data_IF_846284847512
#
_entry.id   IF_846284847512
#
_cell.length_a   1.000
_cell.length_b   1.000
_cell.length_c   1.000
_cell.angle_alpha   90.00
_cell.angle_beta   90.00
_cell.angle_gamma   90.00
#
_symmetry.space_group_name_H-M   'P 1'
#
loop_
_entity.id
_entity.type
_entity.pdbx_description
1 polymer ?
#
# COMPACT_ATOMS: atom_id res chain seq x y z
N UNK A 1 14.63 -2.16 19.22
CA UNK A 1 15.43 -2.81 17.71
C UNK A 1 14.88 -5.26 17.82
N UNK A 2 15.81 -5.85 16.92
CA UNK A 2 15.22 -6.96 16.97
C UNK A 2 16.87 -7.75 17.64
N UNK A 3 16.39 -8.52 18.57
CA UNK A 3 17.12 -9.44 19.43
C UNK A 3 16.93 -10.85 19.47
N UNK A 4 17.50 -11.58 19.27
CA UNK A 4 17.62 -13.32 18.67
C UNK A 4 17.25 -14.13 19.49
N UNK A 5 17.40 -13.67 20.87
CA UNK A 5 17.36 -13.94 22.48
C UNK A 5 16.24 -13.66 23.16
N UNK A 6 15.47 -11.97 22.54
CA UNK A 6 14.34 -11.86 23.26
C UNK A 6 13.52 -12.28 22.44
N UNK A 7 12.45 -13.06 22.87
CA UNK A 7 10.27 -13.68 21.93
C UNK A 7 10.29 -12.00 22.25
N UNK A 8 10.51 -11.05 23.22
CA UNK A 8 9.38 -10.05 23.13
C UNK A 8 10.35 -8.67 22.37
N UNK A 9 11.45 -9.21 22.03
CA UNK A 9 12.13 -8.35 20.82
C UNK A 9 11.47 -7.85 19.62
N UNK A 10 11.41 -6.63 18.66
CA UNK A 10 10.78 -6.57 17.22
C UNK A 10 11.21 -8.01 16.08
N UNK A 11 10.27 -8.58 15.42
CA UNK A 11 10.64 -9.64 14.57
C UNK A 11 11.73 -9.21 13.80
N UNK A 12 12.11 -7.93 13.50
CA UNK A 12 12.96 -8.00 12.48
C UNK A 12 13.51 -6.42 12.86
N UNK A 13 14.95 -5.40 12.38
CA UNK A 13 15.20 -4.23 12.39
C UNK A 13 14.63 -3.59 11.20
N UNK A 14 14.22 -4.71 10.22
CA UNK A 14 13.79 -3.69 8.84
C UNK A 14 12.22 -3.53 8.74
N UNK A 15 11.25 -2.66 8.88
CA UNK A 15 9.80 -2.14 8.86
C UNK A 15 9.59 -2.13 8.10
N UNK A 16 8.50 -2.61 7.22
CA UNK A 16 8.01 -2.47 6.12
C UNK A 16 6.81 -1.86 6.31
N UNK A 17 6.21 -1.56 7.28
CA UNK A 17 4.89 -0.90 7.51
C UNK A 17 4.41 -0.49 9.13
N UNK A 18 3.75 0.43 9.39
CA UNK A 18 3.29 0.94 10.90
C UNK A 18 2.02 1.12 10.75
N UNK A 19 1.05 0.48 11.75
CA UNK A 19 0.04 0.90 11.26
C UNK A 19 -0.81 1.05 13.23
N UNK A 20 -1.50 1.95 13.19
CA UNK A 20 -2.50 2.09 14.61
C UNK A 20 -4.01 1.94 14.34
N UNK A 21 -4.47 0.97 15.23
CA UNK A 21 -5.37 0.50 14.82
C UNK A 21 -6.63 1.42 15.33
N UNK A 22 -7.86 1.04 15.24
CA UNK A 22 -9.02 1.62 15.76
C UNK A 22 -9.35 1.88 16.72
N UNK A 23 -8.31 0.88 17.85
CA UNK A 23 -8.36 0.83 19.32
C UNK A 23 -7.37 1.54 19.86
N UNK A 24 -6.52 2.05 19.30
CA UNK A 24 -4.94 2.47 19.48
C UNK A 24 -3.86 2.06 19.43
N UNK A 25 -4.25 0.31 18.97
CA UNK A 25 -3.26 -0.40 19.54
C UNK A 25 -2.10 -0.06 18.04
N UNK A 26 -0.70 -0.09 18.28
CA UNK A 26 0.36 0.17 17.45
C UNK A 26 0.73 -1.40 16.81
N UNK A 27 0.90 -1.67 15.50
CA UNK A 27 1.33 -2.80 15.08
C UNK A 27 2.13 -2.62 13.95
N UNK A 28 3.28 -3.58 13.76
CA UNK A 28 4.64 -3.28 13.66
C UNK A 28 4.97 -4.17 12.57
N UNK A 29 4.54 -3.96 10.92
CA UNK A 29 4.82 -5.44 10.31
C UNK A 29 6.45 -4.90 9.39
N UNK A 30 6.76 -6.70 9.75
CA UNK A 30 8.50 -6.92 9.16
C UNK A 30 8.44 -7.92 8.22
N UNK A 31 9.50 -7.66 7.35
CA UNK A 31 9.88 -9.14 6.31
C UNK A 31 9.48 -10.33 7.51
N UNK A 32 10.05 -10.23 8.72
CA UNK A 32 9.95 -11.69 9.49
C UNK A 32 9.05 -11.85 10.65
N UNK A 33 7.93 -11.27 10.41
CA UNK A 33 6.28 -11.11 11.33
C UNK A 33 5.59 -9.73 11.26
N UNK A 34 4.55 -9.96 11.80
CA UNK A 34 3.93 -8.92 12.51
C UNK A 34 3.75 -8.61 14.07
N UNK A 35 4.12 -7.61 14.39
CA UNK A 35 4.09 -7.60 16.34
C UNK A 35 3.42 -6.63 16.65
N UNK A 36 2.72 -6.83 17.70
CA UNK A 36 1.65 -5.85 18.27
C UNK A 36 2.57 -5.01 19.34
N UNK A 37 2.53 -3.55 19.52
CA UNK A 37 3.53 -3.05 20.65
C UNK A 37 2.23 -3.19 22.06
N UNK A 38 3.05 -3.77 22.96
CA UNK A 38 2.37 -3.63 24.48
C UNK A 38 3.10 -2.45 25.12
N UNK A 39 2.52 -1.42 24.95
CA UNK A 39 2.87 0.13 25.79
C UNK A 39 3.23 -0.40 26.98
N UNK A 40 2.99 -0.93 27.74
CA UNK A 40 2.45 -1.11 29.70
C UNK A 40 3.47 -2.00 29.92
N UNK A 41 4.15 -3.05 29.08
CA UNK A 41 5.64 -3.50 29.55
C UNK A 41 6.56 -3.40 28.21
N UNK A 42 6.32 -2.07 27.92
CA UNK A 42 7.26 -1.66 26.47
C UNK A 42 8.27 -2.43 25.70
N UNK A 43 7.20 -3.89 25.14
CA UNK A 43 7.90 -4.96 24.39
C UNK A 43 6.96 -5.18 23.25
N UNK A 44 7.02 -6.03 22.55
CA UNK A 44 6.88 -6.34 21.14
C UNK A 44 6.30 -7.80 21.18
N UNK A 45 4.48 -8.11 20.90
CA UNK A 45 4.75 -9.58 20.93
C UNK A 45 4.23 -9.62 19.58
N UNK A 46 4.91 -10.95 19.09
CA UNK A 46 4.91 -11.43 17.84
C UNK A 46 3.65 -12.06 17.27
N UNK A 47 2.88 -11.56 16.72
CA UNK A 47 1.17 -12.37 16.42
C UNK A 47 1.45 -12.97 15.04
N UNK A 48 1.98 -12.80 13.93
CA UNK A 48 2.28 -13.49 13.09
C UNK A 48 3.42 -14.07 12.44
N UNK A 49 3.76 -14.82 11.77
CA UNK A 49 5.49 -15.01 11.54
C UNK A 49 5.66 -15.38 10.44
N UNK A 50 5.27 -14.30 9.66
CA UNK A 50 4.74 -14.55 8.42
C UNK A 50 5.23 -12.87 7.88
N UNK A 51 5.89 -12.85 6.74
CA UNK A 51 6.32 -11.11 6.15
C UNK A 51 5.09 -10.32 6.15
N UNK A 52 4.65 -9.70 6.33
CA UNK A 52 3.61 -8.29 6.52
C UNK A 52 4.39 -7.11 5.31
N UNK A 53 3.41 -6.62 4.63
CA UNK A 53 3.99 -5.48 3.61
C UNK A 53 2.80 -4.15 3.68
N UNK A 54 1.45 -4.53 4.29
CA UNK A 54 0.13 -3.60 4.26
C UNK A 54 -0.91 -3.92 4.56
N UNK A 55 -1.60 -2.82 5.68
CA UNK A 55 -2.59 -3.21 6.11
C UNK A 55 -3.75 -2.15 5.68
N UNK A 56 -4.56 -2.61 6.10
CA UNK A 56 -5.76 -1.35 6.23
C UNK A 56 -7.01 -1.96 7.30
N UNK A 57 -7.76 -0.72 7.72
CA UNK A 57 -8.87 -0.92 9.00
C UNK A 57 -10.26 -0.84 8.15
N UNK A 58 -10.32 -1.77 9.08
CA UNK A 58 -12.01 -2.63 8.64
C UNK A 58 -13.24 -2.23 9.82
N UNK A 59 -14.28 -2.69 9.43
CA UNK A 59 -15.28 -2.47 10.36
C UNK A 59 -15.16 -3.26 11.30
N UNK A 60 -14.65 -3.23 12.89
CA UNK A 60 -14.54 -4.07 14.06
C UNK A 60 -13.03 -5.22 13.67
N UNK A 61 -12.36 -4.72 12.97
CA UNK A 61 -10.99 -5.29 12.77
C UNK A 61 -9.56 -4.35 12.30
N UNK A 62 -8.87 -4.65 11.91
CA UNK A 62 -7.50 -4.78 10.69
C UNK A 62 -7.40 -5.97 9.99
N UNK A 63 -6.95 -5.83 8.93
CA UNK A 63 -6.34 -6.78 8.10
C UNK A 63 -4.89 -6.41 7.52
N UNK A 64 -4.24 -7.85 7.32
CA UNK A 64 -2.70 -7.47 7.12
C UNK A 64 -2.43 -8.24 5.65
N UNK A 65 -1.53 -7.60 4.97
CA UNK A 65 -1.49 -8.10 3.22
C UNK A 65 0.25 -8.98 3.52
N UNK A 66 0.05 -10.03 3.41
CA UNK A 66 1.37 -10.51 2.68
C UNK A 66 1.22 -11.11 1.60
N UNK A 67 2.58 -12.40 1.39
CA UNK A 67 2.16 -13.04 0.11
C UNK A 67 1.23 -13.93 -0.48
N UNK A 68 0.28 -13.44 -1.25
CA UNK A 68 -1.21 -14.18 -1.22
C UNK A 68 -1.75 -14.46 -0.45
N UNK A 69 -1.73 -13.63 0.95
CA UNK A 69 -2.45 -13.84 1.92
C UNK A 69 -3.16 -13.00 2.45
N UNK A 70 -4.31 -12.61 3.31
CA UNK A 70 -4.70 -11.48 3.83
C UNK A 70 -5.07 -12.34 5.26
N UNK A 71 -4.43 -11.88 5.89
CA UNK A 71 -4.77 -12.19 7.52
C UNK A 71 -5.55 -10.83 8.12
N UNK A 72 -6.99 -11.68 8.29
CA UNK A 72 -8.17 -10.57 9.40
C UNK A 72 -8.02 -10.72 10.79
N UNK A 73 -7.43 -9.63 10.83
CA UNK A 73 -8.38 -9.30 12.61
C UNK A 73 -8.71 -8.90 13.12
N UNK A 74 -9.97 -9.82 13.84
CA UNK A 74 -10.87 -9.49 14.37
C UNK A 74 -11.18 -8.60 15.79
N UNK A 75 -11.61 -7.62 16.25
CA UNK A 75 -11.04 -7.05 17.81
C UNK A 75 -12.28 -7.40 18.83
N UNK A 76 -13.27 -8.47 18.30
CA UNK A 76 -14.20 -9.24 19.29
C UNK A 76 -13.71 -10.26 19.77
N UNK A 77 -13.31 -11.26 18.72
CA UNK A 77 -12.86 -12.20 18.96
C UNK A 77 -11.60 -12.25 19.40
N UNK A 78 -10.44 -11.70 18.79
CA UNK A 78 -9.28 -11.69 18.81
C UNK A 78 -8.47 -12.97 18.72
N UNK A 79 -9.60 -13.23 17.28
CA UNK A 79 -8.92 -14.12 16.13
C UNK A 79 -8.52 -13.39 15.00
N UNK A 80 -7.86 -14.46 14.25
CA UNK A 80 -7.15 -14.04 12.99
C UNK A 80 -7.92 -15.01 11.83
N UNK A 81 -8.65 -14.81 11.05
CA UNK A 81 -9.06 -15.71 9.65
C UNK A 81 -7.98 -15.06 8.77
N UNK A 82 -7.73 -16.35 8.22
CA UNK A 82 -7.18 -16.39 6.76
C UNK A 82 -7.81 -16.43 5.31
N UNK A 83 -7.30 -15.36 4.31
CA UNK A 83 -7.83 -15.69 3.20
C UNK A 83 -7.12 -15.88 2.57
N UNK A 84 -6.82 -16.25 1.07
CA UNK A 84 -5.96 -16.60 -0.26
C UNK A 84 -6.44 -15.63 -1.08
N UNK A 85 -6.10 -15.28 -2.14
CA UNK A 85 -5.80 -14.61 -3.22
C UNK A 85 -6.41 -15.51 -4.00
N UNK A 86 -5.14 -16.66 -3.79
CA UNK A 86 -5.39 -17.60 -5.14
C UNK A 86 -5.14 -19.00 -4.64
N UNK A 87 -6.10 -19.99 -4.62
CA UNK A 87 -5.89 -21.29 -3.86
C UNK A 87 -4.64 -21.81 -4.62
N UNK A 88 -3.72 -22.47 -4.16
CA UNK A 88 -2.36 -23.07 -4.47
C UNK A 88 -2.74 -24.46 -5.15
N UNK A 89 -2.59 -24.44 -6.17
CA UNK A 89 -2.52 -25.71 -6.97
C UNK A 89 -1.31 -26.14 -7.10
N UNK A 90 -1.29 -27.38 -6.12
CA UNK A 90 -0.06 -28.83 -6.32
C UNK A 90 0.38 -28.21 -6.54
N UNK A 91 0.36 -28.40 -8.77
CA UNK A 91 1.34 -28.50 -9.40
C UNK A 91 1.69 -27.42 -10.24
N UNK A 92 1.73 -25.78 -10.05
CA UNK A 92 2.51 -24.89 -10.77
C UNK A 92 3.37 -24.52 -9.56
N UNK A 93 4.67 -24.16 -9.89
CA UNK A 93 5.30 -23.02 -9.88
C UNK A 93 5.19 -22.17 -9.50
N UNK A 94 4.26 -21.42 -8.82
CA UNK A 94 3.74 -19.99 -8.91
C UNK A 94 4.67 -19.12 -7.84
N UNK A 95 5.48 -18.18 -8.67
CA UNK A 95 6.15 -17.25 -7.69
C UNK A 95 4.91 -16.70 -6.82
N UNK A 96 4.71 -16.77 -5.30
CA UNK A 96 4.65 -16.00 -4.70
C UNK A 96 4.83 -15.07 -4.40
N UNK A 97 5.82 -14.41 -4.45
CA UNK A 97 6.48 -12.78 -3.97
C UNK A 97 5.73 -12.19 -5.17
N UNK A 98 5.25 -12.36 -5.77
CA UNK A 98 5.06 -11.74 -7.16
C UNK A 98 3.16 -11.40 -6.51
N UNK A 99 2.82 -11.97 -5.66
CA UNK A 99 1.01 -12.21 -4.94
C UNK A 99 1.50 -10.75 -4.03
N UNK A 100 2.65 -10.79 -3.71
CA UNK A 100 2.72 -9.53 -2.50
C UNK A 100 1.87 -8.73 -2.56
N UNK A 101 1.13 -8.57 -1.41
CA UNK A 101 0.24 -7.69 -1.08
C UNK A 101 0.54 -6.21 -0.77
N UNK A 102 1.19 -5.20 -1.68
CA UNK A 102 1.53 -3.90 -1.28
C UNK A 102 0.59 -2.89 -0.68
N UNK A 103 -0.62 -2.38 -1.49
CA UNK A 103 -1.82 -1.98 -0.87
C UNK A 103 -3.01 -2.33 -0.65
N UNK A 104 -3.72 -2.07 0.01
CA UNK A 104 -5.00 -2.48 0.34
C UNK A 104 -6.06 -0.78 0.22
N UNK A 105 -6.82 -0.59 -0.30
CA UNK A 105 -7.84 0.46 -0.29
C UNK A 105 -9.34 -0.28 -0.39
N UNK A 106 -10.32 0.60 0.45
CA UNK A 106 -11.54 0.38 -0.16
C UNK A 106 -12.24 1.24 -1.22
N UNK A 107 -12.94 0.10 -2.20
CA UNK A 107 -13.18 0.63 -3.42
C UNK A 107 -14.65 1.28 -3.26
N UNK A 108 -15.61 0.31 -2.53
CA UNK A 108 -16.64 0.66 -1.61
C UNK A 108 -16.66 -0.09 -0.08
N UNK A 109 -18.09 0.85 0.35
CA UNK A 109 -18.71 -0.43 1.27
C UNK A 109 -18.28 -2.04 1.64
N UNK A 110 -18.43 -2.31 0.45
CA UNK A 110 -19.01 -4.09 0.68
C UNK A 110 -17.04 -4.72 -0.08
N UNK A 111 -16.33 -3.51 -1.15
CA UNK A 111 -15.29 -4.18 -2.16
C UNK A 111 -14.12 -3.32 -1.58
N UNK A 112 -12.86 -4.32 -1.51
CA UNK A 112 -11.37 -4.04 -1.14
C UNK A 112 -10.79 -4.18 -2.43
N UNK A 113 -10.04 -3.21 -3.08
CA UNK A 113 -9.02 -3.54 -3.52
C UNK A 113 -7.95 -3.94 -2.90
N UNK A 114 -7.40 -4.91 -3.66
CA UNK A 114 -5.85 -5.59 -2.65
C UNK A 114 -4.84 -5.70 -4.19
N UNK A 115 -4.09 -4.75 -4.02
CA UNK A 115 -3.04 -4.20 -5.15
C UNK A 115 -1.68 -5.38 -5.22
N UNK A 116 -1.99 -5.83 -5.84
CA UNK A 116 -0.29 -7.27 -5.72
C UNK A 116 0.96 -6.92 -6.49
N UNK A 117 2.09 -7.15 -6.04
CA UNK A 117 3.13 -6.52 -6.51
C UNK A 117 3.29 -6.70 -8.25
N UNK A 118 2.88 -7.67 -8.70
CA UNK A 118 2.61 -8.02 -10.07
C UNK A 118 1.94 -8.40 -10.53
N UNK A 119 0.84 -9.20 -10.09
CA UNK A 119 -0.23 -10.07 -10.47
C UNK A 119 -1.35 -9.11 -10.58
N UNK A 120 -1.45 -7.75 -10.84
CA UNK A 120 -2.63 -7.38 -10.86
C UNK A 120 -3.20 -6.67 -9.71
N UNK A 121 -4.49 -6.28 -9.80
CA UNK A 121 -5.03 -5.48 -8.66
C UNK A 121 -6.54 -6.42 -8.90
N UNK A 122 -6.60 -6.62 -7.79
CA UNK A 122 -8.15 -7.59 -7.70
C UNK A 122 -8.98 -6.89 -6.38
N UNK A 123 -10.17 -7.22 -6.86
CA UNK A 123 -11.17 -6.24 -5.96
C UNK A 123 -11.70 -7.96 -4.49
N UNK A 124 -11.73 -7.70 -4.14
CA UNK A 124 -12.40 -8.45 -2.96
C UNK A 124 -14.02 -8.36 -2.45
N UNK A 125 -14.92 -8.88 -3.32
CA UNK A 125 -16.22 -8.74 -2.44
C UNK A 125 -16.34 -9.14 -0.50
N UNK A 126 -16.78 -8.41 -0.09
CA UNK A 126 -16.63 -8.67 1.67
C UNK A 126 -17.95 -9.66 2.07
N UNK A 127 -18.92 -9.39 1.31
CA UNK A 127 -20.40 -10.52 1.55
C UNK A 127 -20.13 -12.00 0.76
N UNK A 128 -19.34 -12.01 -0.50
CA UNK A 128 -19.63 -12.98 -0.98
C UNK A 128 -17.99 -13.49 -0.87
N UNK A 129 -17.31 -13.07 -0.18
CA UNK A 129 -15.68 -13.23 0.01
C UNK A 129 -15.01 -13.63 -0.67
N UNK A 130 -15.07 -13.53 -2.30
CA UNK A 130 -14.32 -13.80 -3.45
C UNK A 130 -13.52 -12.58 -4.19
N UNK A 131 -12.72 -13.31 -4.86
CA UNK A 131 -11.79 -12.43 -5.45
C UNK A 131 -12.09 -12.58 -7.06
N UNK A 132 -12.00 -11.10 -7.83
CA UNK A 132 -12.35 -11.19 -9.09
C UNK A 132 -11.29 -10.26 -9.26
N UNK A 133 -10.43 -10.44 -10.65
CA UNK A 133 -9.63 -9.75 -11.41
C UNK A 133 -10.14 -8.11 -11.59
N UNK A 134 -9.47 -7.46 -11.03
CA UNK A 134 -10.07 -5.75 -11.42
C UNK A 134 -9.16 -4.91 -12.54
N UNK A 135 -7.52 -5.01 -12.13
CA UNK A 135 -7.10 -4.27 -13.13
C UNK A 135 -5.58 -5.29 -13.25
N UNK A 136 -5.80 -5.63 -14.80
CA UNK A 136 -4.66 -6.79 -15.08
C UNK A 136 -3.42 -6.32 -14.48
N UNK A 137 -2.48 -7.37 -14.89
CA UNK A 137 -1.05 -7.34 -14.10
C UNK A 137 -0.33 -6.51 -15.10
N UNK A 138 0.48 -5.80 -14.97
CA UNK A 138 1.46 -4.59 -15.44
C UNK A 138 2.83 -5.37 -15.22
N UNK A 139 3.49 -5.43 -16.32
CA UNK A 139 4.79 -5.93 -15.98
C UNK A 139 5.98 -5.68 -15.24
N UNK A 140 5.65 -4.21 -14.77
CA UNK A 140 6.30 -3.01 -13.59
C UNK A 140 5.57 -3.38 -12.13
N UNK A 141 6.95 -3.36 -11.27
CA UNK A 141 6.41 -3.52 -9.60
C UNK A 141 5.13 -2.67 -9.84
N UNK A 142 3.88 -3.03 -8.95
CA UNK A 142 3.20 -1.47 -8.35
C UNK A 142 3.66 -1.22 -7.06
N UNK A 143 3.47 0.27 -7.48
CA UNK A 143 4.64 0.95 -6.26
C UNK A 143 3.26 1.98 -5.59
N UNK A 144 2.20 2.33 -6.01
CA UNK A 144 1.02 3.07 -5.36
C UNK A 144 -0.27 2.49 -5.59
N UNK A 145 -1.53 2.55 -4.96
CA UNK A 145 -2.84 2.53 -5.36
C UNK A 145 -3.71 3.47 -4.38
N UNK A 146 -4.10 4.16 -5.00
CA UNK A 146 -4.85 5.39 -4.12
C UNK A 146 -6.57 5.56 -5.01
N UNK A 147 -7.44 5.65 -3.71
CA UNK A 147 -8.63 6.32 -4.63
C UNK A 147 -9.28 7.60 -3.92
N UNK A 148 -9.47 8.88 -4.50
CA UNK A 148 -10.05 9.70 -4.29
C UNK A 148 -11.14 9.70 -3.53
N UNK A 149 -11.33 11.15 -3.09
CA UNK A 149 -12.97 11.72 -2.59
C UNK A 149 -13.99 11.19 -3.62
N UNK A 150 -13.68 11.92 -5.04
CA UNK A 150 -14.53 11.62 -5.75
C UNK A 150 -14.57 9.88 -6.63
N UNK A 151 -14.45 9.22 -6.15
CA UNK A 151 -13.93 8.01 -6.46
C UNK A 151 -13.22 7.77 -7.73
N UNK A 152 -12.28 8.48 -8.12
CA UNK A 152 -11.51 7.88 -9.14
C UNK A 152 -10.30 7.11 -8.50
N UNK A 153 -9.14 6.27 -9.08
CA UNK A 153 -8.81 5.21 -8.94
C UNK A 153 -6.97 5.56 -9.67
N UNK A 154 -6.68 6.08 -8.72
CA UNK A 154 -4.88 6.50 -8.89
C UNK A 154 -3.86 5.28 -9.15
N UNK A 155 -2.90 4.90 -9.65
CA UNK A 155 -1.77 3.65 -9.46
C UNK A 155 -1.13 4.45 -10.39
N UNK A 156 0.31 3.89 -9.55
CA UNK A 156 1.71 4.12 -10.22
C UNK A 156 2.41 2.45 -10.04
N UNK A 157 2.60 2.23 -11.00
CA UNK A 157 4.11 1.29 -11.48
C UNK A 157 5.00 1.61 -11.53
N UNK A 158 5.84 0.97 -11.39
CA UNK A 158 7.29 1.49 -10.87
C UNK A 158 7.89 1.62 -12.26
N UNK A 159 8.55 3.29 -12.82
CA UNK A 159 8.52 3.99 -13.53
C UNK A 159 7.86 4.21 -15.05
N UNK A 160 6.64 3.81 -14.55
CA UNK A 160 5.07 4.14 -15.60
C UNK A 160 4.45 5.27 -15.24
N UNK A 161 4.71 6.12 -14.31
CA UNK A 161 3.98 7.42 -14.35
C UNK A 161 2.32 6.99 -13.66
N UNK A 162 1.69 8.02 -13.86
CA UNK A 162 0.37 7.78 -13.38
C UNK A 162 -0.30 7.68 -13.67
N UNK A 163 -1.76 6.70 -13.41
CA UNK A 163 -2.44 5.71 -14.07
C UNK A 163 -3.81 6.29 -13.35
N UNK A 164 -5.01 7.06 -14.23
CA UNK A 164 -5.85 7.06 -13.69
C UNK A 164 -6.78 5.96 -14.37
N UNK A 165 -7.83 5.22 -12.90
CA UNK A 165 -9.14 4.16 -13.30
C UNK A 165 -10.22 4.77 -13.01
N UNK A 166 -11.65 4.35 -13.82
CA UNK A 166 -12.92 4.20 -13.32
C UNK A 166 -12.91 3.40 -12.16
N UNK A 167 -14.33 3.15 -11.80
CA UNK A 167 -14.46 2.38 -10.55
C UNK A 167 -15.11 1.02 -11.24
N UNK A 168 -14.68 0.68 -12.47
CA UNK A 168 -14.85 -0.76 -13.46
C UNK A 168 -13.82 -0.67 -13.51
N UNK A 169 -12.47 -0.02 -13.67
CA UNK A 169 -11.22 -0.70 -13.68
C UNK A 169 -10.74 -0.42 -15.15
N UNK A 170 -11.63 1.03 -15.56
CA UNK A 170 -11.18 0.88 -17.09
C UNK A 170 -9.90 2.68 -17.26
N UNK A 171 -9.18 2.04 -17.63
CA UNK A 171 -8.31 3.47 -18.05
C UNK A 171 -9.01 4.51 -18.60
N UNK A 172 -8.64 5.82 -17.92
CA UNK A 172 -9.10 6.94 -17.95
C UNK A 172 -8.10 7.84 -18.25
N UNK A 173 -7.23 7.77 -17.88
CA UNK A 173 -5.86 8.47 -18.36
C UNK A 173 -4.28 7.91 -17.79
N UNK A 174 -3.65 8.31 -18.04
CA UNK A 174 -2.30 7.70 -18.32
C UNK A 174 -1.32 9.23 -18.39
N UNK A 175 -0.74 9.52 -17.06
CA UNK A 175 -0.38 10.52 -17.09
C UNK A 175 1.80 10.50 -17.12
N UNK A 176 2.52 10.71 -18.23
CA UNK A 176 4.34 10.16 -18.38
C UNK A 176 4.58 11.73 -17.92
N UNK A 177 6.39 11.80 -17.86
CA UNK A 177 6.98 12.93 -18.31
C UNK A 177 7.22 13.65 -19.46
N UNK A 178 6.58 12.30 -20.70
CA UNK A 178 6.78 12.93 -22.01
C UNK A 178 5.11 13.32 -22.54
N UNK A 179 4.36 13.32 -21.59
CA UNK A 179 3.05 13.57 -22.14
C UNK A 179 2.14 15.00 -21.17
N UNK A 180 2.40 14.92 -19.94
CA UNK A 180 2.26 15.50 -19.38
C UNK A 180 3.40 16.42 -18.42
N UNK A 181 2.77 16.98 -17.27
CA UNK A 181 3.79 18.18 -16.68
C UNK A 181 4.14 17.17 -15.68
N UNK A 182 4.30 15.92 -15.39
CA UNK A 182 4.92 14.83 -14.25
C UNK A 182 6.20 15.16 -14.57
N UNK A 183 7.04 15.48 -13.85
CA UNK A 183 8.25 15.00 -14.03
C UNK A 183 9.56 14.32 -13.71
N UNK A 184 8.47 13.02 -12.98
CA UNK A 184 9.54 11.49 -12.83
C UNK A 184 8.55 10.47 -13.06
N UNK A 185 8.61 9.41 -13.64
CA UNK A 185 7.77 8.48 -13.74
C UNK A 185 7.99 7.59 -13.08
N UNK A 186 8.57 7.52 -12.02
CA UNK A 186 9.12 6.82 -10.98
C UNK A 186 7.86 7.26 -9.48
N UNK A 187 6.92 6.73 -9.65
CA UNK A 187 6.27 7.40 -8.21
C UNK A 187 6.54 6.44 -7.25
N UNK A 188 6.71 6.27 -5.76
CA UNK A 188 6.56 5.77 -4.93
C UNK A 188 5.56 5.25 -4.20
N UNK A 189 4.71 6.82 -3.92
CA UNK A 189 3.40 6.86 -3.24
C UNK A 189 2.37 8.14 -3.79
N UNK A 190 1.21 7.64 -3.25
CA UNK A 190 0.33 8.90 -3.84
C UNK A 190 -0.23 8.91 -2.34
N UNK A 191 -0.67 10.27 -2.17
CA UNK A 191 -1.73 10.86 -1.50
C UNK A 191 -2.73 11.65 -1.74
N UNK A 192 -3.94 11.98 -1.01
CA UNK A 192 -4.76 13.37 -1.62
C UNK A 192 -4.26 14.19 -0.31
N UNK A 193 -4.22 15.61 -0.79
CA UNK A 193 -4.34 16.56 0.25
C UNK A 193 -5.22 18.13 -0.35
N UNK A 194 -5.99 18.49 0.26
CA UNK A 194 -7.27 19.58 -0.41
C UNK A 194 -7.22 19.29 -1.62
N UNK A 195 -8.10 18.20 -2.35
CA UNK A 195 -8.27 18.05 -3.78
C UNK A 195 -7.05 17.97 -4.60
N UNK A 196 -5.95 17.88 -4.20
CA UNK A 196 -4.42 17.22 -4.92
C UNK A 196 -4.25 16.44 -4.75
N UNK A 197 -3.30 15.22 -5.82
CA UNK A 197 -3.11 14.34 -5.60
C UNK A 197 -1.41 14.89 -5.24
N UNK A 198 -0.43 14.53 -4.38
CA UNK A 198 0.40 14.22 -3.51
C UNK A 198 1.40 13.23 -4.44
N UNK A 199 1.88 13.14 -5.14
CA UNK A 199 3.03 12.21 -5.56
C UNK A 199 4.36 12.55 -5.43
N UNK A 200 4.93 11.19 -4.25
CA UNK A 200 5.80 11.24 -3.75
C UNK A 200 6.95 10.39 -5.26
N UNK A 201 8.18 11.41 -5.40
CA UNK A 201 8.92 10.48 -6.71
C UNK A 201 10.73 9.88 -5.98
N UNK A 202 11.30 9.09 -6.67
CA UNK A 202 12.44 8.36 -7.08
C UNK A 202 13.49 9.65 -7.48
N UNK A 203 13.50 10.65 -6.74
CA UNK A 203 14.73 11.45 -7.13
C UNK A 203 14.27 12.85 -7.40
N UNK A 204 12.96 13.20 -7.58
CA UNK A 204 12.08 14.74 -8.42
C UNK A 204 11.62 15.23 -7.41
N UNK A 205 11.55 15.34 -6.21
CA UNK A 205 10.56 15.58 -5.24
C UNK A 205 9.33 15.34 -4.91
N UNK A 206 8.39 15.79 -4.64
CA UNK A 206 7.28 15.55 -5.17
C UNK A 206 6.35 16.27 -6.00
N UNK A 207 5.60 15.99 -7.03
CA UNK A 207 4.71 16.13 -7.96
C UNK A 207 3.12 16.52 -6.96
N UNK A 208 2.63 17.36 -6.86
CA UNK A 208 1.48 17.88 -7.01
C UNK A 208 0.56 17.98 -8.08
N UNK A 209 -0.80 16.97 -8.40
CA UNK A 209 -1.38 16.80 -9.33
C UNK A 209 -2.86 17.62 -8.56
N UNK A 210 -3.19 18.70 -9.86
CA UNK A 210 -4.89 18.99 -9.62
C UNK A 210 -5.61 18.02 -10.40
N UNK A 211 -6.71 17.23 -10.12
CA UNK A 211 -7.44 16.11 -10.99
C UNK A 211 -8.55 17.46 -12.12
N UNK A 212 -8.90 18.20 -11.60
CA UNK A 212 -10.02 19.14 -12.25
C UNK A 212 -9.22 19.72 -13.48
N UNK A 213 -8.17 20.54 -12.98
CA UNK A 213 -7.61 20.74 -14.15
C UNK A 213 -6.16 20.15 -14.84
N UNK A 214 -6.24 19.16 -14.65
CA UNK A 214 -5.20 18.11 -15.13
C UNK A 214 -3.54 19.07 -14.66
N UNK A 215 -3.59 20.03 -14.31
CA UNK A 215 -1.96 20.51 -13.87
C UNK A 215 -1.28 19.96 -12.80
N UNK A 216 0.02 20.05 -13.45
CA UNK A 216 0.90 19.20 -12.52
C UNK A 216 1.78 20.61 -11.61
N UNK A 217 1.99 20.64 -10.36
CA UNK A 217 3.45 21.54 -9.73
C UNK A 217 4.37 20.73 -9.34
N UNK A 218 5.37 21.16 -8.56
CA UNK A 218 6.49 20.33 -8.10
C UNK A 218 7.17 21.17 -6.87
N UNK A 219 7.57 20.11 -6.28
CA UNK A 219 8.27 20.54 -4.92
C UNK A 219 9.69 20.09 -4.91
N UNK A 220 10.62 20.65 -4.86
CA UNK A 220 11.77 20.00 -5.20
C UNK A 220 12.70 20.88 -4.10
N UNK A 221 13.88 19.74 -3.56
CA UNK A 221 15.46 20.33 -2.91
C UNK A 221 15.68 21.60 -3.87
N UNK A 222 16.26 22.47 -3.75
CA UNK A 222 16.66 23.71 -3.81
C UNK A 222 18.17 23.94 -2.99
N UNK A 223 19.45 24.27 -3.90
CA UNK A 223 20.88 24.11 -2.76
C UNK A 223 20.63 25.87 -2.23
N UNK A 224 20.47 25.67 -1.54
CA UNK A 224 21.00 27.35 -0.40
C UNK A 224 19.18 27.71 -0.03
N UNK A 225 18.45 27.01 -0.39
CA UNK A 225 17.05 27.11 -0.35
C UNK A 225 16.39 26.29 1.19
N UNK A 226 16.71 26.62 2.28
CA UNK A 226 16.27 25.91 3.66
C UNK A 226 14.88 25.55 3.39
N UNK A 227 14.13 26.39 2.87
CA UNK A 227 12.62 26.29 3.30
C UNK A 227 11.98 25.14 2.08
N UNK A 228 12.82 25.01 1.22
CA UNK A 228 12.99 23.69 -0.11
C UNK A 228 12.55 22.05 0.69
N UNK A 229 12.11 21.41 0.05
CA UNK A 229 12.23 19.87 0.66
C UNK A 229 13.93 19.80 0.67
N UNK A 230 14.00 18.89 1.60
CA UNK A 230 15.71 18.62 2.37
C UNK A 230 16.37 17.65 1.16
N UNK A 231 15.55 16.86 0.39
CA UNK A 231 16.38 15.90 -0.68
C UNK A 231 15.26 15.78 -1.62
N UNK A 232 15.22 15.00 -2.75
CA UNK A 232 14.47 14.41 -3.89
C UNK A 232 14.09 13.23 -3.88
N UNK A 233 14.48 12.66 -3.45
CA UNK A 233 14.02 11.24 -3.25
C UNK A 233 12.83 10.87 -1.99
N UNK A 234 11.75 10.72 -2.08
CA UNK A 234 10.55 10.86 -1.29
C UNK A 234 10.42 9.62 -1.72
N UNK A 235 10.25 8.42 -0.39
CA UNK A 235 9.61 7.35 -0.77
C UNK A 235 8.18 7.23 -0.17
N UNK A 236 7.80 8.24 0.85
CA UNK A 236 6.67 7.74 1.32
C UNK A 236 5.82 8.96 1.80
N UNK A 237 4.51 9.18 1.73
CA UNK A 237 3.67 10.76 2.38
C UNK A 237 2.86 10.33 3.53
N UNK A 238 2.56 10.99 4.38
CA UNK A 238 1.65 10.88 5.19
C UNK A 238 0.46 11.63 5.55
#
# INVERSE_FOLDING_TARGET
LHHSDDPHSLPSNYINHLTEDSLGNLWIATPKGLALYDAEQDRFNTTISQAIYSSIKVKGGIWFGSENTIYCYDYHSKKTKIIHIKKQEKKKNINMVDYRIQKMVYLDKNKILVGTRRKGIYSYNCQTQQFSLFIPSSPNLLTSLYITLDQHIYTSFYGSGLYCYDQTGKIQEHYTQTNSGLNNNYILDITEHNGKLWLATDGSGINQFAPHTQQFSQLQHIVGDYSSLPVNSITLLY
#
